data_IF_317727717551
#
_entry.id   IF_317727717551
#
_cell.length_a   1.000
_cell.length_b   1.000
_cell.length_c   1.000
_cell.angle_alpha   90.00
_cell.angle_beta   90.00
_cell.angle_gamma   90.00
#
_symmetry.space_group_name_H-M   'P 1'
#
loop_
_entity.id
_entity.type
_entity.pdbx_description
1 polymer ?
#
# COMPACT_ATOMS: atom_id res chain seq x y z
N UNK A 1 -15.56 -1.52 -13.35
CA UNK A 1 -15.11 0.08 -13.32
C UNK A 1 -14.22 0.71 -12.68
N UNK A 2 -13.92 1.96 -13.85
CA UNK A 2 -12.37 2.48 -12.93
C UNK A 2 -12.41 3.17 -11.79
N UNK A 3 -11.27 2.97 -10.82
CA UNK A 3 -10.90 4.11 -9.68
C UNK A 3 -10.11 5.17 -9.68
N UNK A 4 -10.10 6.25 -9.24
CA UNK A 4 -9.42 7.45 -9.22
C UNK A 4 -8.61 7.43 -7.71
N UNK A 5 -7.05 7.06 -8.21
CA UNK A 5 -6.58 7.14 -6.72
C UNK A 5 -5.46 8.54 -6.59
N UNK A 6 -5.79 9.68 -6.35
CA UNK A 6 -5.20 10.92 -6.65
C UNK A 6 -5.50 10.82 -7.70
N UNK A 7 -4.55 11.33 -8.63
CA UNK A 7 -4.47 11.90 -9.88
C UNK A 7 -3.92 10.84 -10.92
N UNK A 8 -3.82 9.61 -10.35
CA UNK A 8 -4.05 8.35 -10.96
C UNK A 8 -5.38 7.44 -11.01
N UNK A 9 -5.72 6.75 -12.29
CA UNK A 9 -7.11 5.95 -12.54
C UNK A 9 -6.53 4.37 -12.91
N UNK A 10 -7.15 3.27 -11.58
CA UNK A 10 -7.29 2.44 -11.92
C UNK A 10 -7.94 1.63 -12.39
N UNK A 11 -7.61 0.60 -13.70
CA UNK A 11 -8.88 0.70 -14.49
C UNK A 11 -9.58 -0.48 -13.86
N UNK A 12 -8.66 -1.49 -13.32
CA UNK A 12 -9.59 -3.06 -12.73
C UNK A 12 -9.30 -2.74 -10.89
N UNK A 13 -10.28 -2.38 -10.47
CA UNK A 13 -10.17 -2.23 -8.88
C UNK A 13 -9.61 -3.39 -8.24
N UNK A 14 -8.72 -3.75 -8.38
CA UNK A 14 -8.10 -5.44 -7.84
C UNK A 14 -6.31 -4.86 -7.63
N UNK A 15 -6.19 -5.34 -6.20
CA UNK A 15 -5.04 -4.54 -5.58
C UNK A 15 -4.85 -5.81 -4.95
N UNK A 16 -3.42 -6.64 -5.49
CA UNK A 16 -2.67 -7.23 -5.21
C UNK A 16 -1.38 -7.20 -4.00
N UNK A 17 -1.93 -7.69 -2.44
CA UNK A 17 -1.01 -7.63 -1.40
C UNK A 17 0.19 -7.82 -1.16
N UNK A 18 1.05 -7.10 -0.87
CA UNK A 18 2.63 -7.10 -0.74
C UNK A 18 2.97 -7.69 -0.14
N UNK A 19 3.35 -9.68 0.01
CA UNK A 19 4.11 -10.60 0.66
C UNK A 19 5.25 -10.76 0.32
N UNK A 20 5.70 -10.79 1.67
CA UNK A 20 7.43 -10.96 1.49
C UNK A 20 7.41 -12.73 1.96
N UNK A 21 8.63 -13.22 1.91
CA UNK A 21 9.97 -12.97 1.32
C UNK A 21 9.77 -13.77 0.12
N UNK A 22 10.19 -13.24 -1.15
CA UNK A 22 10.53 -13.54 -2.57
C UNK A 22 8.87 -14.28 -3.51
N UNK A 23 7.93 -13.74 -2.65
CA UNK A 23 6.42 -14.25 -3.41
C UNK A 23 6.06 -12.64 -3.92
N UNK A 24 5.96 -11.62 -3.97
CA UNK A 24 5.44 -10.09 -4.35
C UNK A 24 6.90 -9.38 -4.85
N UNK A 25 7.17 -10.07 -5.64
CA UNK A 25 8.36 -9.18 -6.57
C UNK A 25 7.74 -8.50 -8.35
N UNK A 26 8.85 -8.48 -9.04
CA UNK A 26 8.29 -7.89 -10.20
C UNK A 26 7.53 -8.77 -11.09
N UNK A 27 7.65 -10.09 -11.61
CA UNK A 27 7.35 -11.06 -11.85
C UNK A 27 5.61 -10.87 -11.39
N UNK A 28 5.25 -11.39 -10.44
CA UNK A 28 3.79 -11.23 -10.18
C UNK A 28 3.55 -9.47 -10.07
N UNK A 29 3.88 -8.65 -9.48
CA UNK A 29 3.34 -7.00 -9.55
C UNK A 29 3.03 -6.63 -10.73
N UNK A 30 4.20 -7.14 -11.83
CA UNK A 30 4.15 -6.81 -13.42
C UNK A 30 3.11 -7.68 -14.09
N UNK A 31 2.91 -8.72 -13.80
CA UNK A 31 1.78 -9.40 -14.66
C UNK A 31 0.20 -8.84 -13.92
N UNK A 32 0.14 -8.95 -12.53
CA UNK A 32 -0.95 -7.85 -12.02
C UNK A 32 -1.05 -6.85 -12.55
N UNK A 33 -0.31 -5.82 -13.03
CA UNK A 33 -0.42 -4.58 -13.53
C UNK A 33 -0.88 -4.63 -14.63
N UNK A 34 -0.02 -5.40 -15.98
CA UNK A 34 -0.40 -5.39 -16.87
C UNK A 34 -1.67 -6.60 -17.73
N UNK A 35 -2.39 -6.72 -16.57
CA UNK A 35 -3.91 -7.10 -16.41
C UNK A 35 -4.73 -5.97 -16.43
N UNK A 36 -4.26 -4.57 -15.83
CA UNK A 36 -5.01 -3.51 -15.53
C UNK A 36 -5.12 -3.48 -13.90
N UNK A 37 -4.85 -4.19 -13.44
CA UNK A 37 -4.73 -3.91 -12.03
C UNK A 37 -3.55 -3.15 -10.91
N UNK A 38 -3.57 -3.45 -9.60
CA UNK A 38 -2.31 -2.51 -9.40
C UNK A 38 -1.71 -3.58 -8.57
N UNK A 39 -0.52 -4.06 -9.16
CA UNK A 39 0.48 -5.30 -8.51
C UNK A 39 1.55 -4.65 -7.69
N UNK A 40 1.64 -5.01 -6.65
CA UNK A 40 2.64 -4.83 -5.51
C UNK A 40 3.38 -5.37 -4.66
N UNK A 41 4.99 -4.54 -5.03
CA UNK A 41 5.93 -5.31 -4.62
C UNK A 41 6.78 -5.14 -3.05
N UNK A 42 6.40 -6.17 -2.50
CA UNK A 42 7.14 -6.25 -1.31
C UNK A 42 8.13 -5.37 -0.78
N UNK A 43 8.71 -4.63 0.29
CA UNK A 43 10.08 -4.32 0.74
C UNK A 43 11.18 -5.29 1.57
N UNK A 44 9.63 -6.55 1.87
CA UNK A 44 10.45 -7.50 2.81
C UNK A 44 12.15 -8.33 2.41
N UNK A 45 12.78 -7.72 2.42
CA UNK A 45 14.21 -8.84 2.33
C UNK A 45 13.89 -9.06 0.44
N UNK A 46 13.39 -8.25 0.02
CA UNK A 46 13.06 -8.49 -1.81
C UNK A 46 14.78 -8.59 -1.77
N UNK A 47 15.83 -8.29 -1.87
CA UNK A 47 17.31 -8.39 -2.50
C UNK A 47 17.94 -9.62 -1.69
N UNK A 48 16.97 -10.91 -1.78
CA UNK A 48 17.28 -12.11 -0.65
C UNK A 48 18.35 -12.83 -1.67
N UNK A 49 18.04 -12.66 -3.13
CA UNK A 49 19.11 -13.03 -4.14
C UNK A 49 19.98 -12.37 -4.74
N UNK A 50 20.00 -11.79 -4.31
CA UNK A 50 21.35 -10.81 -4.84
C UNK A 50 22.57 -11.31 -3.92
N UNK A 51 23.87 -11.64 -5.12
CA UNK A 51 25.01 -12.36 -4.50
C UNK A 51 25.77 -11.77 -3.59
N UNK A 52 25.47 -10.69 -3.26
CA UNK A 52 25.94 -9.95 -1.67
C UNK A 52 24.76 -9.85 -0.59
N UNK A 53 23.47 -10.59 -0.77
CA UNK A 53 23.18 -10.19 0.24
C UNK A 53 23.14 -10.28 1.74
N UNK A 54 24.25 -11.70 1.66
CA UNK A 54 24.67 -11.96 3.30
C UNK A 54 25.79 -11.48 4.22
N UNK A 55 26.11 -10.10 3.03
CA UNK A 55 27.08 -9.55 3.55
C UNK A 55 26.70 -7.75 3.48
N UNK A 56 25.89 -7.50 2.72
CA UNK A 56 25.43 -6.14 2.73
C UNK A 56 23.95 -6.35 2.19
N UNK A 57 22.92 -6.90 2.85
CA UNK A 57 21.25 -6.79 2.83
C UNK A 57 20.68 -5.43 2.59
N UNK A 58 21.02 -3.88 3.52
CA UNK A 58 20.46 -3.23 3.32
C UNK A 58 21.06 -2.29 1.46
N UNK A 59 21.78 -2.70 0.95
CA UNK A 59 22.03 -2.35 -0.13
C UNK A 59 21.86 -3.14 -1.21
N UNK A 60 21.88 -4.21 -1.30
CA UNK A 60 21.06 -5.36 -1.68
C UNK A 60 19.53 -5.33 -1.78
N UNK A 61 18.82 -5.05 -0.65
CA UNK A 61 17.58 -4.88 -1.00
C UNK A 61 17.43 -3.54 -1.71
N UNK A 62 18.02 -2.59 -1.44
CA UNK A 62 17.21 -1.04 -2.57
C UNK A 62 17.80 -1.37 -3.62
N UNK A 63 18.79 -1.85 -4.02
CA UNK A 63 19.27 -1.76 -5.17
C UNK A 63 17.96 -2.92 -6.15
N UNK A 64 18.23 -4.12 -5.28
CA UNK A 64 16.87 -5.17 -6.10
C UNK A 64 15.52 -4.07 -6.23
N UNK A 65 15.03 -3.60 -4.85
CA UNK A 65 13.67 -2.79 -5.13
C UNK A 65 13.71 -1.90 -6.02
N UNK A 66 14.59 -1.17 -6.85
CA UNK A 66 14.50 -0.28 -7.81
C UNK A 66 14.60 -1.07 -9.69
N UNK A 67 15.28 -2.55 -9.31
CA UNK A 67 15.01 -2.53 -10.89
C UNK A 67 13.67 -3.71 -10.80
N UNK A 68 13.30 -4.29 -9.55
CA UNK A 68 12.32 -4.51 -9.61
C UNK A 68 11.10 -3.87 -9.82
N UNK A 69 10.90 -2.64 -9.29
CA UNK A 69 10.13 -1.64 -9.54
C UNK A 69 9.89 -0.90 -11.58
N UNK A 70 11.12 -0.92 -11.74
CA UNK A 70 11.25 -0.99 -13.02
C UNK A 70 10.16 -1.44 -14.08
N UNK A 71 10.99 -2.92 -14.12
CA UNK A 71 10.91 -4.09 -14.49
C UNK A 71 9.51 -4.51 -14.41
N UNK A 72 8.68 -4.36 -13.47
CA UNK A 72 7.20 -4.66 -13.19
C UNK A 72 6.99 -3.73 -13.72
N UNK A 73 7.15 -1.97 -14.01
CA UNK A 73 6.71 -1.03 -14.85
C UNK A 73 6.48 -1.59 -16.35
N UNK A 74 7.89 -1.96 -16.98
CA UNK A 74 8.05 -2.20 -18.39
C UNK A 74 7.16 -3.80 -18.61
N UNK A 75 6.61 -4.34 -17.56
CA UNK A 75 5.43 -5.47 -17.58
C UNK A 75 4.35 -5.07 -18.02
N UNK A 76 4.57 -3.78 -17.00
CA UNK A 76 2.99 -3.08 -16.77
C UNK A 76 2.01 -2.57 -18.19
N UNK A 77 3.36 -1.87 -18.91
CA UNK A 77 3.29 -1.21 -19.96
C UNK A 77 2.33 -0.66 -20.33
N UNK A 78 1.69 0.37 -19.31
CA UNK A 78 1.01 1.39 -18.90
C UNK A 78 -0.51 0.75 -18.59
N UNK A 79 -1.04 -0.24 -18.45
CA UNK A 79 -1.90 -1.09 -18.43
C UNK A 79 -3.27 -0.83 -17.21
N UNK A 80 -1.82 -1.13 -16.21
CA UNK A 80 -2.56 -0.74 -14.65
C UNK A 80 -1.15 0.02 -13.88
N UNK A 81 -1.63 -0.43 -12.38
CA UNK A 81 -0.84 0.76 -11.50
C UNK A 81 0.54 -0.33 -10.67
N UNK A 82 2.03 -0.19 -10.79
CA UNK A 82 2.76 -0.72 -9.77
C UNK A 82 2.93 -0.08 -8.61
N UNK A 83 2.46 -0.82 -7.27
CA UNK A 83 2.59 -0.39 -5.85
C UNK A 83 3.65 -0.92 -5.27
N UNK A 84 4.41 -0.41 -4.12
CA UNK A 84 5.46 -1.08 -3.27
C UNK A 84 4.82 -0.98 -2.02
N UNK A 85 4.81 -2.29 -1.53
CA UNK A 85 4.76 -2.31 0.27
C UNK A 85 5.32 -2.06 0.96
N UNK A 86 5.54 -1.24 2.00
CA UNK A 86 6.72 -0.78 2.93
C UNK A 86 6.20 -0.54 4.54
N UNK A 87 6.79 -1.21 5.07
CA UNK A 87 6.90 -1.82 6.49
C UNK A 87 7.11 -0.61 7.18
N UNK A 88 6.34 0.49 8.03
CA UNK A 88 6.94 1.35 9.06
C UNK A 88 7.80 1.00 10.17
N UNK A 89 8.00 -0.41 10.10
CA UNK A 89 8.34 -0.56 11.60
C UNK A 89 10.27 -1.70 11.47
N UNK A 90 10.00 -1.52 10.11
CA UNK A 90 11.80 -1.80 9.65
C UNK A 90 12.29 -0.62 9.44
N UNK A 91 13.93 -1.37 9.99
CA UNK A 91 14.90 -0.48 9.70
C UNK A 91 15.07 0.84 8.24
N UNK A 92 14.63 0.02 7.48
CA UNK A 92 15.02 -0.15 6.09
C UNK A 92 13.98 1.04 5.39
N UNK A 93 12.45 1.58 6.22
CA UNK A 93 11.58 2.15 6.04
C UNK A 93 12.08 3.25 4.92
N UNK A 94 12.31 3.98 5.34
CA UNK A 94 12.63 5.47 4.68
C UNK A 94 13.24 5.29 3.51
N UNK A 95 14.31 4.70 3.43
CA UNK A 95 15.18 4.53 1.96
C UNK A 95 14.53 3.65 1.23
N UNK A 96 13.61 2.40 1.62
CA UNK A 96 12.83 1.99 0.66
C UNK A 96 11.58 2.68 -0.05
N UNK A 97 11.06 3.84 0.75
CA UNK A 97 10.12 4.29 0.35
C UNK A 97 11.27 5.36 -0.74
N UNK A 98 12.13 6.19 -0.78
CA UNK A 98 12.64 6.62 -1.65
C UNK A 98 13.50 6.25 -2.79
N UNK A 99 13.38 4.89 -2.60
CA UNK A 99 13.82 4.30 -3.47
C UNK A 99 12.98 3.56 -4.64
N UNK A 100 11.57 3.13 -4.28
CA UNK A 100 10.86 2.90 -4.79
C UNK A 100 10.11 4.22 -5.68
N UNK A 101 9.76 5.38 -4.76
CA UNK A 101 9.60 6.73 -5.79
C UNK A 101 10.42 7.00 -6.75
N UNK A 102 11.79 7.04 -6.76
CA UNK A 102 12.89 7.27 -7.73
C UNK A 102 12.89 6.56 -8.64
N UNK A 103 12.54 5.08 -8.51
CA UNK A 103 12.30 4.15 -9.50
C UNK A 103 11.34 4.16 -10.54
N UNK A 104 10.19 5.24 -9.48
CA UNK A 104 8.79 5.15 -10.73
C UNK A 104 7.38 4.76 -9.95
N UNK A 105 8.11 4.24 -9.28
CA UNK A 105 6.24 3.55 -8.41
C UNK A 105 5.14 4.55 -8.63
N UNK A 106 3.71 3.35 -8.86
CA UNK A 106 2.93 4.38 -9.27
C UNK A 106 2.15 4.66 -7.54
N UNK A 107 2.57 4.10 -6.63
CA UNK A 107 1.66 3.58 -5.34
C UNK A 107 2.76 3.25 -4.33
N UNK A 108 2.70 3.99 -3.10
CA UNK A 108 3.41 3.64 -1.90
C UNK A 108 2.11 3.29 -0.85
N UNK A 109 2.18 1.93 -0.59
CA UNK A 109 1.29 1.45 0.32
C UNK A 109 2.24 1.09 1.54
N UNK A 110 1.84 1.63 3.09
CA UNK A 110 2.28 1.48 4.12
C UNK A 110 1.52 0.73 5.56
N UNK A 111 1.91 -0.33 5.73
CA UNK A 111 1.49 -1.35 6.95
C UNK A 111 2.65 -1.28 8.29
N UNK A 112 2.63 -2.17 8.96
CA UNK A 112 2.94 -2.76 10.18
C UNK A 112 3.41 -1.19 10.89
N UNK A 113 2.47 -0.17 11.45
CA UNK A 113 2.32 0.46 12.04
C UNK A 113 1.89 1.92 11.05
N UNK A 114 1.63 3.08 11.84
CA UNK A 114 1.26 4.40 11.01
C UNK A 114 2.24 4.87 10.56
N UNK A 115 2.39 5.52 9.10
CA UNK A 115 2.85 5.78 8.51
C UNK A 115 2.97 7.12 8.70
N UNK A 116 3.23 8.16 9.59
CA UNK A 116 2.84 9.34 10.07
C UNK A 116 3.77 10.48 9.21
N UNK A 117 5.15 10.15 8.86
CA UNK A 117 5.91 11.04 7.79
C UNK A 117 6.11 10.32 6.38
N UNK A 118 5.06 9.38 6.29
CA UNK A 118 5.09 9.25 4.48
C UNK A 118 4.93 10.24 3.36
N UNK A 119 4.23 11.65 3.67
CA UNK A 119 4.06 12.61 3.12
C UNK A 119 5.50 13.38 2.86
N UNK A 120 6.01 13.60 4.23
CA UNK A 120 7.05 13.88 4.21
C UNK A 120 8.36 13.18 3.20
N UNK A 121 8.48 12.24 3.49
CA UNK A 121 9.69 11.37 2.55
C UNK A 121 8.88 11.24 0.93
N UNK A 122 7.70 11.31 0.73
CA UNK A 122 7.15 11.61 -0.61
C UNK A 122 7.65 13.16 -1.04
N UNK A 123 7.70 14.26 -0.38
CA UNK A 123 7.94 15.49 -0.53
C UNK A 123 9.56 15.16 -1.11
N UNK A 124 10.46 14.67 -0.60
CA UNK A 124 11.81 14.75 -0.96
C UNK A 124 11.89 14.49 -2.45
N UNK A 125 11.70 13.52 -2.81
CA UNK A 125 11.20 13.22 -4.71
C UNK A 125 10.47 13.99 -5.00
N UNK A 126 10.23 14.96 -5.51
CA UNK A 126 9.66 16.24 -6.08
C UNK A 126 9.37 15.54 -7.13
N UNK A 127 9.68 14.92 -8.32
CA UNK A 127 9.27 14.48 -9.84
C UNK A 127 8.60 13.58 -9.40
N UNK A 128 8.34 12.66 -8.24
CA UNK A 128 7.46 11.73 -8.56
C UNK A 128 5.74 12.01 -7.95
N UNK A 129 5.11 11.55 -8.67
CA UNK A 129 3.51 11.43 -8.58
C UNK A 129 2.98 10.17 -7.77
N UNK A 130 3.72 9.46 -6.88
CA UNK A 130 3.03 8.32 -6.33
C UNK A 130 1.89 8.60 -5.24
N UNK A 131 0.55 7.64 -5.68
CA UNK A 131 -0.49 7.61 -4.83
C UNK A 131 0.23 7.01 -3.30
N UNK A 132 -0.42 7.69 -2.22
CA UNK A 132 0.06 7.22 -0.95
C UNK A 132 -0.69 6.59 -0.20
N UNK A 133 -0.70 5.72 0.61
CA UNK A 133 -1.88 4.68 0.90
C UNK A 133 -1.47 4.20 2.20
N UNK A 134 -2.09 4.59 3.86
CA UNK A 134 -1.77 3.88 5.07
C UNK A 134 -2.90 2.22 4.81
N UNK A 135 -2.17 1.68 5.40
CA UNK A 135 -3.01 0.10 5.06
C UNK A 135 -3.82 0.57 7.35
N UNK A 136 -4.66 0.60 7.41
CA UNK A 136 -5.47 0.60 8.70
C UNK A 136 -6.18 -0.83 8.64
N UNK A 137 -7.18 -1.23 9.90
CA UNK A 137 -7.81 -2.45 10.58
C UNK A 137 -8.99 -1.89 11.49
N UNK A 138 -9.32 -0.46 11.85
CA UNK A 138 -10.24 0.79 11.95
C UNK A 138 -10.30 2.32 11.54
N UNK A 139 -11.68 2.36 11.71
CA UNK A 139 -12.62 3.65 11.63
C UNK A 139 -11.22 5.14 12.35
N UNK A 140 -11.07 4.15 13.72
CA UNK A 140 -10.32 5.13 14.78
C UNK A 140 -9.17 5.70 13.88
N UNK A 141 -7.64 4.46 13.51
CA UNK A 141 -6.96 4.32 12.47
C UNK A 141 -6.86 5.58 11.63
N UNK A 142 -7.70 4.86 10.75
CA UNK A 142 -7.73 5.93 9.47
C UNK A 142 -8.04 7.20 10.09
N UNK A 143 -8.93 7.75 10.76
CA UNK A 143 -9.80 8.64 11.04
C UNK A 143 -7.92 9.83 11.44
N UNK A 144 -7.31 8.41 12.80
CA UNK A 144 -6.17 9.26 13.12
C UNK A 144 -5.01 9.62 11.84
N UNK A 145 -5.31 8.70 11.17
CA UNK A 145 -3.69 8.89 10.33
C UNK A 145 -3.93 9.99 8.75
N UNK A 146 -5.36 9.85 8.68
CA UNK A 146 -5.95 11.25 7.61
C UNK A 146 -5.50 12.64 8.82
N UNK A 147 -5.50 12.67 9.71
CA UNK A 147 -5.92 14.21 11.04
C UNK A 147 -4.48 14.21 11.09
N UNK A 148 -3.30 13.51 10.95
CA UNK A 148 -2.07 13.79 11.42
C UNK A 148 -1.26 14.36 9.89
N UNK A 149 -1.68 13.51 8.72
CA UNK A 149 -1.49 14.26 7.42
C UNK A 149 -1.87 15.28 7.21
N UNK A 150 -3.06 15.66 7.41
CA UNK A 150 -3.86 17.16 6.83
C UNK A 150 -3.10 18.07 8.00
N UNK A 151 -2.88 17.69 9.34
CA UNK A 151 -2.48 19.11 10.06
C UNK A 151 -1.22 19.00 9.79
N UNK A 152 -0.23 18.54 9.36
CA UNK A 152 1.53 18.45 9.49
C UNK A 152 1.56 18.70 8.25
N UNK A 153 1.37 18.16 7.23
CA UNK A 153 1.86 18.38 5.59
C UNK A 153 0.58 18.99 4.62
N UNK A 154 -1.05 18.98 5.23
CA UNK A 154 -1.97 19.60 4.16
C UNK A 154 -2.24 18.53 3.11
N UNK A 155 -1.99 17.56 3.33
CA UNK A 155 -2.04 15.79 2.48
C UNK A 155 -2.99 15.15 3.33
N UNK A 156 -3.79 14.60 1.74
CA UNK A 156 -4.83 13.63 2.72
C UNK A 156 -4.40 12.28 2.09
N UNK A 157 -4.52 10.98 2.53
CA UNK A 157 -4.05 9.76 1.90
C UNK A 157 -4.98 9.80 0.60
N UNK A 158 -4.61 8.73 -0.59
CA UNK A 158 -5.01 9.04 -1.80
C UNK A 158 -6.03 8.35 -1.79
N UNK A 159 -5.74 6.77 -1.36
CA UNK A 159 -6.61 6.15 -0.81
C UNK A 159 -6.10 4.82 0.56
N UNK A 160 -6.94 4.34 0.77
CA UNK A 160 -6.58 3.46 1.75
C UNK A 160 -6.68 1.45 2.07
N UNK A 161 -5.77 1.29 2.56
CA UNK A 161 -6.20 -0.42 2.57
C UNK A 161 -6.80 -0.72 4.13
N UNK A 162 -8.16 -1.11 3.80
CA UNK A 162 -8.99 -1.78 5.34
C UNK A 162 -8.32 -3.23 5.42
N UNK A 163 -7.58 -3.53 6.28
CA UNK A 163 -6.91 -4.96 6.16
C UNK A 163 -8.02 -5.38 7.44
N UNK A 164 -8.48 -6.55 7.03
CA UNK A 164 -9.53 -7.56 8.26
C UNK A 164 -8.28 -8.64 8.99
N UNK A 165 -8.86 -8.86 10.39
CA UNK A 165 -8.40 -9.85 11.17
C UNK A 165 -7.67 -11.21 10.46
N UNK A 166 -8.66 -11.75 9.04
CA UNK A 166 -8.11 -12.56 8.14
C UNK A 166 -7.36 -12.48 7.37
N UNK A 167 -6.27 -11.32 7.16
CA UNK A 167 -5.10 -11.21 6.48
C UNK A 167 -3.75 -11.87 7.23
N UNK A 168 -2.92 -12.05 6.55
CA UNK A 168 -1.77 -12.56 7.15
C UNK A 168 -0.44 -11.81 7.51
N UNK A 169 0.58 -11.79 8.17
CA UNK A 169 1.49 -11.04 8.67
C UNK A 169 1.52 -9.86 9.99
N UNK A 170 1.63 -8.78 9.73
CA UNK A 170 1.44 -8.17 11.01
C UNK A 170 0.25 -7.16 11.06
N UNK A 171 -1.00 -7.92 12.39
CA UNK A 171 -2.36 -7.62 12.17
C UNK A 171 -2.35 -6.09 13.25
N UNK A 172 -3.12 -5.54 12.88
CA UNK A 172 -3.64 -4.10 13.48
C UNK A 172 -4.92 -4.46 14.69
N UNK A 173 -4.83 -5.57 15.31
CA UNK A 173 -5.91 -5.93 16.08
C UNK A 173 -4.79 -6.63 17.60
N UNK A 174 -5.83 -6.16 18.42
CA UNK A 174 -5.32 -6.58 19.78
C UNK A 174 -5.48 -7.84 19.57
N UNK A 175 -4.88 -8.90 20.75
CA UNK A 175 -4.97 -10.74 20.72
C UNK A 175 -6.27 -10.78 21.40
N UNK A 176 -6.96 -9.57 22.25
CA UNK A 176 -8.41 -9.54 22.74
C UNK A 176 -9.80 -9.47 21.80
N UNK A 177 -9.12 -9.01 20.74
CA UNK A 177 -9.91 -8.58 19.68
C UNK A 177 -9.92 -9.59 18.61
N UNK A 178 -8.63 -10.31 18.59
CA UNK A 178 -8.69 -11.63 17.80
C UNK A 178 -9.37 -13.12 18.75
N UNK A 179 -9.77 -12.89 19.52
CA UNK A 179 -10.85 -14.31 20.46
C UNK A 179 -11.98 -13.72 19.82
N UNK A 180 -12.54 -12.71 19.39
CA UNK A 180 -13.52 -12.95 18.48
C UNK A 180 -14.03 -11.39 17.04
N UNK A 181 -13.04 -12.05 16.48
CA UNK A 181 -12.17 -10.86 15.23
C UNK A 181 -14.04 -10.00 14.43
N UNK A 182 -13.51 -9.07 14.34
CA UNK A 182 -14.72 -8.45 13.80
C UNK A 182 -14.95 -8.97 12.11
N UNK A 183 -15.66 -8.69 11.46
CA UNK A 183 -15.71 -9.00 10.11
C UNK A 183 -15.43 -8.11 9.15
N UNK A 184 -14.85 -7.91 7.79
CA UNK A 184 -14.64 -6.73 6.70
C UNK A 184 -16.20 -5.68 6.86
N UNK A 185 -17.32 -6.46 7.18
CA UNK A 185 -18.36 -5.77 6.61
C UNK A 185 -18.80 -5.10 8.15
N UNK A 186 -18.28 -4.75 9.20
CA UNK A 186 -18.29 -4.47 10.22
C UNK A 186 -17.29 -2.85 10.62
N UNK A 187 -15.91 -3.16 10.13
CA UNK A 187 -15.24 -2.39 9.34
C UNK A 187 -15.03 -1.30 8.60
N UNK A 188 -15.67 -2.14 8.05
CA UNK A 188 -15.74 -0.95 6.40
C UNK A 188 -16.65 0.66 6.96
N UNK A 189 -17.88 -0.04 6.94
CA UNK A 189 -18.63 1.47 7.32
C UNK A 189 -18.06 2.63 8.21
N UNK A 190 -17.33 2.16 9.23
CA UNK A 190 -16.86 2.67 10.41
C UNK A 190 -15.59 3.78 9.79
N UNK A 191 -14.84 3.04 8.88
CA UNK A 191 -13.63 3.86 8.43
C UNK A 191 -14.14 4.72 7.09
N UNK A 192 -15.53 4.43 6.14
CA UNK A 192 -16.17 5.13 5.47
C UNK A 192 -16.63 6.25 6.18
N UNK A 193 -16.83 6.04 7.64
CA UNK A 193 -17.63 7.23 8.16
C UNK A 193 -16.37 8.32 8.99
N UNK A 194 -15.54 7.57 8.84
CA UNK A 194 -14.41 8.24 9.57
C UNK A 194 -13.51 9.33 8.87
N UNK A 195 -13.83 8.70 7.28
CA UNK A 195 -13.06 9.43 6.10
C UNK A 195 -13.97 10.71 5.32
N UNK A 196 -15.38 10.81 6.02
CA UNK A 196 -16.00 11.35 5.15
C UNK A 196 -15.77 12.99 5.61
N UNK A 197 -15.34 13.41 6.65
CA UNK A 197 -14.80 14.90 6.79
C UNK A 197 -13.62 15.45 6.24
N UNK A 198 -12.98 13.83 5.72
CA UNK A 198 -11.60 14.21 4.57
C UNK A 198 -11.83 14.22 3.50
N UNK A 199 -13.04 13.69 2.83
CA UNK A 199 -13.67 13.51 1.67
C UNK A 199 -14.10 15.13 1.14
N UNK A 200 -15.08 15.40 1.91
CA UNK A 200 -15.29 16.91 1.66
C UNK A 200 -14.31 18.39 1.62
N UNK A 201 -13.15 18.21 2.69
CA UNK A 201 -11.92 18.82 2.53
C UNK A 201 -11.29 18.26 1.04
N UNK A 202 -11.21 17.14 1.35
CA UNK A 202 -10.18 16.82 0.18
C UNK A 202 -10.64 17.27 -1.81
N UNK A 203 -12.10 17.96 -1.13
CA UNK A 203 -13.34 17.82 -2.70
C UNK A 203 -12.87 16.50 -3.64
N UNK A 204 -12.42 15.31 -3.36
CA UNK A 204 -12.74 13.94 -3.82
C UNK A 204 -12.83 13.00 -2.99
N UNK A 205 -13.31 12.17 -3.53
CA UNK A 205 -13.41 10.61 -2.98
C UNK A 205 -12.05 10.33 -2.18
N UNK A 206 -11.94 9.27 -1.42
CA UNK A 206 -11.20 8.29 -0.49
C UNK A 206 -11.27 7.01 -1.03
N UNK A 207 -10.60 6.26 -1.95
CA UNK A 207 -11.21 4.95 -2.36
C UNK A 207 -10.61 4.27 -0.76
N UNK A 208 -10.91 3.33 -0.62
CA UNK A 208 -10.76 1.96 0.30
C UNK A 208 -10.91 0.56 -0.27
N UNK A 209 -9.75 0.05 0.05
CA UNK A 209 -9.80 -1.61 -0.68
C UNK A 209 -9.79 -2.21 0.73
N UNK A 210 -10.73 -3.49 0.33
CA UNK A 210 -10.56 -3.89 1.86
C UNK A 210 -9.66 -5.49 1.22
N UNK A 211 -8.99 -5.82 2.63
CA UNK A 211 -8.36 -7.10 2.17
C UNK A 211 -8.46 -7.96 3.81
N UNK A 212 -7.78 -8.77 3.81
CA UNK A 212 -7.78 -9.84 4.73
C UNK A 212 -9.00 -10.64 5.46
N UNK A 213 -9.13 -11.54 4.18
CA UNK A 213 -10.43 -12.91 4.25
C UNK A 213 -11.59 -12.85 3.26
N UNK A 214 -11.39 -12.05 1.83
CA UNK A 214 -11.71 -12.08 0.56
C UNK A 214 -11.15 -13.08 0.01
N UNK A 215 -11.80 -14.17 -0.62
CA UNK A 215 -11.60 -15.44 -0.70
C UNK A 215 -11.58 -16.04 -2.28
N UNK A 216 -13.06 -14.79 -2.72
CA UNK A 216 -13.40 -15.41 -4.29
C UNK A 216 -14.06 -14.25 -4.66
N UNK A 217 -14.42 -14.20 -6.02
CA UNK A 217 -15.07 -13.43 -6.86
C UNK A 217 -16.58 -12.41 -6.02
N UNK A 218 -17.71 -13.77 -5.36
CA UNK A 218 -18.61 -12.91 -4.61
C UNK A 218 -18.50 -12.66 -3.37
N UNK A 219 -17.69 -12.70 -2.80
CA UNK A 219 -17.20 -12.08 -1.80
C UNK A 219 -16.54 -10.61 -2.04
N UNK A 220 -15.29 -10.72 -2.82
CA UNK A 220 -14.95 -9.49 -3.69
C UNK A 220 -16.28 -8.56 -4.03
N UNK A 221 -16.77 -8.79 -4.74
CA UNK A 221 -18.17 -8.08 -5.16
C UNK A 221 -19.38 -7.73 -4.32
N UNK A 222 -18.77 -8.08 -3.04
CA UNK A 222 -19.40 -7.46 -1.88
C UNK A 222 -19.47 -5.61 -1.59
N UNK A 223 -17.91 -5.99 -1.86
CA UNK A 223 -17.11 -4.62 -1.39
C UNK A 223 -17.19 -3.80 -2.26
#
# INVERSE_FOLDING_TARGET
MAVTLGDKTLPMPILQGGMGVGVSLDGLAGTVAACGGMGTISTAMCGFAEPDFETNPFEANLRALARQVRRAKEMANGAGLVAVNAMVATTQYADSVRTALRAGADAIVCGAGLPRDLPALAAEVSESRAALAPIVSSGRAAGLICKLWDRHYGRIPDFLILEGPGAGGHLGFSRQELEKPPTLSALLPEVLEALAPFRDRAGRDIPVFVAGGVKNGAEMAAY
#
